data_IF_116162602126
#
_entry.id   IF_116162602126
#
_cell.length_a   1.000
_cell.length_b   1.000
_cell.length_c   1.000
_cell.angle_alpha   90.00
_cell.angle_beta   90.00
_cell.angle_gamma   90.00
#
_symmetry.space_group_name_H-M   'P 1'
#
loop_
_entity.id
_entity.type
_entity.pdbx_description
1 polymer ?
#
# COMPACT_ATOMS: atom_id res chain seq x y z
N UNK A 1 9.22 0.88 -26.34
CA UNK A 1 9.67 -0.28 -26.17
C UNK A 1 9.30 -1.47 -27.07
N UNK A 2 10.48 -2.18 -27.44
CA UNK A 2 9.87 -3.07 -28.30
C UNK A 2 8.93 -4.40 -27.24
N UNK A 3 8.24 -4.80 -27.53
CA UNK A 3 7.45 -5.95 -26.49
C UNK A 3 8.40 -7.29 -26.11
N UNK A 4 9.35 -7.49 -26.73
CA UNK A 4 9.88 -9.19 -26.27
C UNK A 4 10.65 -8.04 -25.31
N UNK A 5 11.26 -6.90 -25.45
CA UNK A 5 12.48 -6.49 -24.38
C UNK A 5 11.60 -5.94 -22.89
N UNK A 6 10.25 -5.85 -23.34
CA UNK A 6 9.61 -5.11 -22.11
C UNK A 6 9.41 -6.42 -21.30
N UNK A 7 9.04 -7.72 -22.00
CA UNK A 7 9.04 -9.26 -20.91
C UNK A 7 10.18 -9.61 -20.64
N UNK A 8 11.69 -9.34 -21.25
CA UNK A 8 12.58 -10.00 -20.66
C UNK A 8 12.61 -8.83 -19.54
N UNK A 9 12.66 -7.91 -19.70
CA UNK A 9 12.83 -6.80 -18.50
C UNK A 9 12.07 -6.59 -17.27
N UNK A 10 10.73 -6.90 -17.58
CA UNK A 10 10.00 -7.77 -16.62
C UNK A 10 9.71 -8.81 -16.05
N UNK A 11 10.24 -10.19 -16.95
CA UNK A 11 10.68 -11.40 -16.20
C UNK A 11 12.02 -11.36 -14.94
N UNK A 12 13.30 -10.44 -15.12
CA UNK A 12 14.33 -10.26 -14.66
C UNK A 12 13.53 -9.27 -13.27
N UNK A 13 12.72 -8.05 -13.49
CA UNK A 13 12.81 -7.38 -12.27
C UNK A 13 11.87 -8.31 -11.29
N UNK A 14 10.91 -9.33 -11.72
CA UNK A 14 9.85 -9.63 -10.93
C UNK A 14 10.78 -11.17 -10.42
N UNK A 15 11.72 -11.75 -10.82
CA UNK A 15 12.57 -12.48 -10.65
C UNK A 15 13.62 -12.05 -8.88
N UNK A 16 13.66 -10.86 -9.60
CA UNK A 16 14.28 -9.84 -8.72
C UNK A 16 13.96 -9.55 -6.68
N UNK A 17 12.43 -9.07 -7.74
CA UNK A 17 11.34 -8.55 -6.51
C UNK A 17 10.93 -10.04 -5.67
N UNK A 18 10.32 -10.82 -6.62
CA UNK A 18 10.55 -12.43 -5.89
C UNK A 18 11.19 -13.10 -4.86
N UNK A 19 12.19 -12.83 -5.40
CA UNK A 19 13.32 -13.26 -4.77
C UNK A 19 13.66 -12.67 -3.36
N UNK A 20 14.12 -11.42 -3.51
CA UNK A 20 13.39 -10.34 -2.12
C UNK A 20 12.52 -11.05 -1.18
N UNK A 21 11.21 -10.79 -2.16
CA UNK A 21 10.05 -10.64 -1.01
C UNK A 21 10.01 -12.14 -0.33
N UNK A 22 10.69 -13.48 -1.06
CA UNK A 22 9.93 -14.76 -0.25
C UNK A 22 10.99 -14.80 0.83
N UNK A 23 12.35 -14.25 0.82
CA UNK A 23 13.19 -13.97 1.86
C UNK A 23 13.42 -13.12 2.89
N UNK A 24 11.89 -12.56 2.96
CA UNK A 24 11.92 -11.63 4.02
C UNK A 24 11.17 -12.26 5.19
N UNK A 25 11.84 -11.61 6.54
CA UNK A 25 11.39 -12.70 7.57
C UNK A 25 9.81 -12.75 7.50
N UNK A 26 8.84 -11.64 6.84
CA UNK A 26 7.80 -11.44 7.53
C UNK A 26 6.81 -12.46 6.42
N UNK A 27 7.43 -12.41 5.12
CA UNK A 27 6.91 -13.48 4.08
C UNK A 27 6.10 -14.59 4.27
N UNK A 28 6.52 -15.38 5.38
CA UNK A 28 5.56 -17.13 5.82
C UNK A 28 3.82 -16.05 6.36
N UNK A 29 4.37 -15.04 6.76
CA UNK A 29 3.04 -14.29 7.67
C UNK A 29 2.25 -13.45 6.99
N UNK A 30 2.23 -12.95 5.97
CA UNK A 30 1.76 -11.84 5.46
C UNK A 30 0.31 -12.56 5.12
N UNK A 31 -0.09 -13.73 4.55
CA UNK A 31 -1.46 -13.99 4.34
C UNK A 31 -2.19 -14.11 5.92
N UNK A 32 -1.94 -13.93 6.81
CA UNK A 32 -2.20 -14.74 8.01
C UNK A 32 -2.65 -12.73 8.46
N UNK A 33 -1.78 -11.96 8.00
CA UNK A 33 -2.26 -10.73 8.75
C UNK A 33 -2.61 -10.00 7.91
N UNK A 34 -3.64 -10.75 6.84
CA UNK A 34 -4.44 -10.18 5.92
C UNK A 34 -3.67 -9.78 4.63
N UNK A 35 -2.62 -9.65 4.28
CA UNK A 35 -1.85 -9.20 3.17
C UNK A 35 -1.55 -10.24 2.28
N UNK A 36 -3.11 -10.49 1.27
CA UNK A 36 -2.82 -11.15 0.21
C UNK A 36 -2.43 -10.67 -1.61
N UNK A 37 -2.65 -9.40 -1.49
CA UNK A 37 -2.69 -8.91 -2.42
C UNK A 37 -1.38 -7.99 -2.69
N UNK A 38 -0.32 -8.16 -3.17
CA UNK A 38 0.90 -6.28 -3.24
C UNK A 38 0.94 -5.98 -4.71
N UNK A 39 0.99 -4.65 -4.65
CA UNK A 39 0.98 -4.06 -6.08
C UNK A 39 2.44 -3.56 -6.23
N UNK A 40 3.34 -3.72 -7.21
CA UNK A 40 4.82 -2.63 -7.26
C UNK A 40 5.19 -2.55 -8.79
N UNK A 41 4.85 -0.69 -8.42
CA UNK A 41 5.06 -0.59 -9.87
C UNK A 41 6.56 -0.63 -10.48
N UNK A 42 7.23 -0.56 -11.08
CA UNK A 42 8.06 -0.64 -12.12
C UNK A 42 8.51 0.46 -12.69
N UNK A 43 9.51 1.34 -13.19
CA UNK A 43 10.04 2.05 -13.92
C UNK A 43 11.85 1.91 -14.00
N UNK A 44 11.77 2.59 -15.53
CA UNK A 44 13.10 2.26 -15.30
C UNK A 44 13.81 4.00 -15.47
N UNK A 45 15.20 3.90 -14.57
CA UNK A 45 15.35 5.72 -14.58
C UNK A 45 16.29 5.83 -16.23
N UNK A 46 16.39 5.61 -17.25
CA UNK A 46 16.48 6.03 -18.42
C UNK A 46 15.39 6.50 -18.59
N UNK A 47 15.01 7.51 -18.83
CA UNK A 47 13.89 8.24 -19.23
C UNK A 47 13.52 7.74 -20.85
N UNK A 48 14.29 7.19 -21.39
CA UNK A 48 13.64 7.08 -22.78
C UNK A 48 13.20 4.79 -22.35
N UNK A 49 12.83 4.63 -21.43
CA UNK A 49 12.63 3.31 -21.18
C UNK A 49 11.07 3.18 -20.42
N UNK A 50 11.00 4.35 -19.41
CA UNK A 50 10.15 4.71 -18.67
C UNK A 50 9.51 3.87 -18.11
N UNK A 51 7.54 4.16 -18.03
CA UNK A 51 6.93 2.97 -17.07
C UNK A 51 7.16 1.90 -17.63
N UNK A 52 7.79 0.59 -16.63
CA UNK A 52 7.56 -1.01 -17.52
C UNK A 52 6.40 -1.32 -16.88
N UNK A 53 5.64 -1.66 -16.01
CA UNK A 53 4.43 -2.34 -15.80
C UNK A 53 4.35 -2.19 -14.16
N UNK A 54 2.90 -2.46 -13.63
CA UNK A 54 2.89 -2.86 -12.24
C UNK A 54 2.77 -4.46 -12.44
N UNK A 55 3.47 -4.78 -11.47
CA UNK A 55 3.04 -6.30 -10.74
C UNK A 55 2.50 -6.35 -9.87
N UNK A 56 1.23 -7.39 -9.89
CA UNK A 56 0.59 -7.88 -8.67
C UNK A 56 0.73 -9.13 -8.61
N UNK A 57 1.29 -9.17 -7.50
CA UNK A 57 0.88 -10.77 -6.29
C UNK A 57 0.04 -10.77 -5.68
N UNK A 58 -0.60 -11.88 -5.95
CA UNK A 58 -1.79 -12.51 -5.09
C UNK A 58 -1.93 -13.85 -4.26
N UNK A 59 -1.86 -13.89 -3.26
CA UNK A 59 -1.97 -15.15 -2.61
C UNK A 59 -3.22 -15.57 -2.66
N UNK A 60 -3.08 -16.93 -3.31
CA UNK A 60 -4.49 -18.13 -2.90
C UNK A 60 -3.97 -19.40 -1.93
N UNK A 61 -5.17 -19.98 -1.31
CA UNK A 61 -4.95 -20.82 -0.57
C UNK A 61 -5.20 -22.26 -1.00
N UNK A 62 -4.36 -23.14 -1.41
CA UNK A 62 -4.22 -24.01 -1.85
C UNK A 62 -4.69 -25.73 -1.03
N UNK A 63 -4.21 -25.73 0.12
CA UNK A 63 -4.01 -26.62 1.47
C UNK A 63 -3.94 -25.87 2.75
N UNK A 64 -4.34 -26.28 3.74
CA UNK A 64 -4.62 -26.56 5.37
C UNK A 64 -2.84 -25.11 5.32
N UNK A 65 -1.90 -25.91 4.86
CA UNK A 65 -0.42 -25.40 5.20
C UNK A 65 -0.04 -24.96 4.30
N UNK A 66 -0.49 -24.63 2.74
CA UNK A 66 0.14 -24.06 1.61
C UNK A 66 -0.71 -23.39 0.94
N UNK A 67 0.05 -22.39 0.48
CA UNK A 67 -0.77 -21.79 -0.73
C UNK A 67 0.06 -20.67 -1.58
N UNK A 68 -0.14 -20.40 -2.76
CA UNK A 68 0.56 -19.84 -3.95
C UNK A 68 0.26 -18.61 -4.30
N UNK A 69 1.64 -18.16 -4.45
CA UNK A 69 1.85 -16.51 -4.90
C UNK A 69 1.99 -16.39 -6.56
N UNK A 70 0.36 -15.80 -7.04
CA UNK A 70 0.31 -15.86 -8.12
C UNK A 70 0.92 -14.26 -8.96
N UNK A 71 0.75 -14.45 -10.19
CA UNK A 71 1.56 -12.83 -10.66
C UNK A 71 0.87 -12.01 -11.91
N UNK A 72 0.54 -11.36 -12.01
CA UNK A 72 0.37 -10.63 -13.37
C UNK A 72 1.06 -9.06 -13.53
N UNK A 73 0.90 -8.60 -14.97
CA UNK A 73 1.46 -7.52 -15.19
C UNK A 73 0.37 -6.04 -15.47
N UNK A 74 0.14 -5.58 -15.30
CA UNK A 74 -0.51 -4.26 -15.89
C UNK A 74 0.22 -3.29 -16.61
N UNK A 75 -0.04 -3.18 -17.66
CA UNK A 75 1.00 -1.80 -18.66
C UNK A 75 0.71 -0.52 -18.69
N UNK A 76 -0.07 -0.06 -17.63
CA UNK A 76 -0.33 1.24 -17.70
C UNK A 76 -0.56 1.49 -15.70
N UNK A 77 -0.26 2.55 -14.88
CA UNK A 77 -0.35 2.68 -13.72
C UNK A 77 -1.88 2.91 -13.22
N UNK A 78 -2.64 3.13 -14.26
CA UNK A 78 -4.63 2.96 -14.16
C UNK A 78 -5.10 2.36 -14.02
N UNK A 79 -4.68 1.24 -14.85
CA UNK A 79 -4.98 -0.29 -14.55
C UNK A 79 -4.82 -0.70 -13.25
N UNK A 80 -3.73 -0.75 -12.87
CA UNK A 80 -3.14 -1.17 -11.45
C UNK A 80 -3.79 -0.40 -10.60
N UNK A 81 -3.65 0.63 -10.25
CA UNK A 81 -4.85 1.29 -9.56
C UNK A 81 -6.32 1.04 -9.44
N UNK A 82 -6.40 0.61 -10.61
CA UNK A 82 -8.33 -0.02 -11.34
C UNK A 82 -8.29 -1.55 -10.19
N UNK A 83 -7.33 -2.34 -10.87
CA UNK A 83 -7.61 -3.36 -9.99
C UNK A 83 -7.02 -3.68 -8.33
N UNK A 84 -6.45 -2.66 -7.94
CA UNK A 84 -6.18 -2.60 -6.65
C UNK A 84 -7.18 -2.07 -5.51
N UNK A 85 -7.68 -0.97 -6.39
CA UNK A 85 -9.38 -0.72 -5.86
C UNK A 85 -10.57 -1.84 -6.24
N UNK A 86 -10.56 -2.52 -7.40
CA UNK A 86 -11.86 -3.29 -6.99
C UNK A 86 -11.21 -4.46 -5.99
N UNK A 87 -10.13 -4.57 -5.70
CA UNK A 87 -9.31 -6.35 -4.85
C UNK A 87 -10.06 -5.43 -3.47
N UNK A 88 -10.07 -4.10 -3.13
CA UNK A 88 -10.16 -3.73 -1.89
C UNK A 88 -11.82 -3.73 -1.52
N UNK A 89 -12.37 -3.57 -2.82
CA UNK A 89 -13.75 -3.60 -2.80
C UNK A 89 -14.56 -5.43 -2.88
N UNK A 90 -13.43 -5.84 -2.93
CA UNK A 90 -14.26 -7.19 -2.98
C UNK A 90 -13.71 -8.10 -1.43
N UNK A 91 -12.59 -7.22 -1.28
CA UNK A 91 -12.29 -8.25 0.41
C UNK A 91 -12.89 -7.32 1.65
N UNK A 92 -13.07 -6.12 1.57
CA UNK A 92 -14.02 -5.37 3.04
C UNK A 92 -15.30 -5.32 2.46
N UNK A 93 -15.67 -5.65 3.66
CA UNK A 93 -17.17 -5.94 3.39
C UNK A 93 -17.39 -4.50 4.33
N UNK A 94 -16.51 -3.49 4.75
CA UNK A 94 -16.82 -2.31 5.29
C UNK A 94 -16.06 -0.77 4.12
N UNK A 95 -16.33 0.50 4.35
CA UNK A 95 -15.84 1.40 3.48
C UNK A 95 -14.85 1.59 4.21
N UNK A 96 -14.14 1.86 3.98
CA UNK A 96 -12.26 1.81 4.20
C UNK A 96 -11.96 3.69 4.39
N UNK A 97 -12.83 4.72 3.31
CA UNK A 97 -12.86 5.32 3.27
C UNK A 97 -12.99 5.98 4.51
N UNK A 98 -14.67 5.53 4.79
CA UNK A 98 -15.20 6.30 5.97
C UNK A 98 -14.51 5.71 7.22
N UNK A 99 -13.75 4.80 7.18
CA UNK A 99 -12.82 4.42 8.37
C UNK A 99 -11.64 5.23 8.47
N UNK A 100 -11.16 5.86 7.69
CA UNK A 100 -10.02 6.60 7.44
C UNK A 100 -10.54 7.85 7.81
N UNK A 101 -12.15 8.43 7.46
CA UNK A 101 -12.23 9.29 7.62
C UNK A 101 -12.82 10.03 9.26
N UNK A 102 -13.56 8.63 10.11
CA UNK A 102 -13.59 8.41 11.28
C UNK A 102 -12.68 8.96 12.51
N UNK A 103 -11.74 8.33 11.24
CA UNK A 103 -10.13 8.42 12.18
C UNK A 103 -9.68 9.62 11.88
N UNK A 104 -9.52 10.18 11.47
CA UNK A 104 -8.74 11.48 10.76
C UNK A 104 -9.95 12.81 11.69
N UNK A 105 -11.19 12.68 11.70
CA UNK A 105 -12.20 13.36 12.74
C UNK A 105 -11.63 13.39 14.15
N UNK A 106 -11.68 11.92 14.47
CA UNK A 106 -10.90 11.64 16.13
C UNK A 106 -9.77 12.32 16.05
N UNK A 107 -8.96 12.32 15.49
CA UNK A 107 -7.35 13.16 15.74
C UNK A 107 -7.69 14.55 15.75
N UNK A 108 -8.42 15.00 14.69
CA UNK A 108 -8.76 16.40 14.73
C UNK A 108 -9.29 17.01 16.25
N UNK A 109 -9.86 16.14 16.43
CA UNK A 109 -10.76 16.33 17.91
C UNK A 109 -9.77 16.59 19.04
N UNK A 110 -8.84 15.37 18.79
CA UNK A 110 -8.10 15.66 19.91
C UNK A 110 -6.70 16.76 19.92
N UNK A 111 -5.94 17.15 18.93
CA UNK A 111 -6.14 18.13 18.59
C UNK A 111 -6.38 19.20 19.09
N UNK A 112 -7.43 19.39 18.49
CA UNK A 112 -8.23 20.82 19.23
C UNK A 112 -8.47 20.90 20.43
N UNK A 113 -8.60 19.80 20.84
CA UNK A 113 -8.76 19.66 23.26
C UNK A 113 -7.02 20.22 22.95
N UNK A 114 -6.48 19.50 23.04
CA UNK A 114 -5.01 19.73 23.37
C UNK A 114 -4.54 21.44 23.46
N UNK A 115 -5.01 21.93 22.00
CA UNK A 115 -4.74 23.40 21.78
C UNK A 115 -5.76 24.23 22.91
N UNK A 116 -6.84 23.82 23.01
CA UNK A 116 -7.92 24.58 23.89
C UNK A 116 -6.82 24.58 25.30
N UNK A 117 -6.84 23.08 26.03
CA UNK A 117 -6.13 22.77 26.74
C UNK A 117 -4.72 24.14 27.63
N UNK A 118 -3.93 23.92 26.61
CA UNK A 118 -2.67 24.71 26.02
C UNK A 118 -3.25 26.41 25.90
N UNK A 119 -4.38 26.55 25.44
CA UNK A 119 -4.73 28.09 25.49
C UNK A 119 -5.00 28.56 27.28
N UNK A 120 -5.89 27.36 27.43
CA UNK A 120 -6.19 28.26 29.17
C UNK A 120 -5.34 28.24 30.10
N UNK A 121 -4.41 26.74 29.98
CA UNK A 121 -2.99 27.32 30.66
C UNK A 121 -2.20 28.41 30.44
N UNK A 122 -1.75 28.72 29.49
CA UNK A 122 -1.39 29.80 28.70
C UNK A 122 -2.02 31.32 29.31
N UNK A 123 -3.45 31.48 29.46
CA UNK A 123 -4.63 32.63 29.86
C UNK A 123 -4.25 32.68 31.81
N UNK A 124 -4.12 31.01 32.19
CA UNK A 124 -3.92 31.01 33.92
C UNK A 124 -2.78 31.40 34.26
N UNK A 125 -1.46 31.80 33.27
CA UNK A 125 0.03 31.70 33.56
C UNK A 125 0.30 33.62 33.38
N UNK A 126 -0.63 34.28 32.12
CA UNK A 126 -0.73 35.56 31.93
C UNK A 126 -2.19 36.11 33.01
N UNK A 127 -2.28 36.11 34.40
CA UNK A 127 -2.90 37.14 35.05
C UNK A 127 -2.11 37.96 35.80
N UNK A 128 -1.35 38.00 35.87
CA UNK A 128 -0.28 39.14 36.67
C UNK A 128 1.06 39.37 35.96
N UNK A 129 0.99 39.73 34.44
CA UNK A 129 2.09 40.70 33.72
C UNK A 129 1.77 41.82 34.19
N UNK A 130 2.24 42.16 35.71
CA UNK A 130 2.46 44.12 36.20
C UNK A 130 3.34 44.50 35.57
#
# INVERSE_FOLDING_TARGET
MKPNQREELRYAMETQFRYKFYKSPEFPFLPSMGIRHVFQGFEAKEEELGFIGMLHLWWTKEDFVKGTWHGEWFDSPEEGIKRAIQVQEEITFWDQNKLLQVHHEYLNELRRKEAETKFKEEEMIDPTSK
#
